data_IF_445067492087
#
_entry.id   IF_445067492087
#
_cell.length_a   1.000
_cell.length_b   1.000
_cell.length_c   1.000
_cell.angle_alpha   90.00
_cell.angle_beta   90.00
_cell.angle_gamma   90.00
#
_symmetry.space_group_name_H-M   'P 1'
#
loop_
_entity.id
_entity.type
_entity.pdbx_description
1 polymer ?
#
# COMPACT_ATOMS: atom_id res chain seq x y z
N UNK A 1 -11.94 9.13 1.50
CA UNK A 1 -12.57 10.17 1.69
C UNK A 1 -13.90 9.55 0.89
N UNK A 2 -14.15 9.05 -0.04
CA UNK A 2 -15.28 8.77 -0.60
C UNK A 2 -16.41 8.04 0.05
N UNK A 3 -15.83 7.60 0.71
CA UNK A 3 -17.16 6.32 1.48
C UNK A 3 -16.37 4.60 1.60
N UNK A 4 -15.83 4.28 0.75
CA UNK A 4 -14.76 3.00 0.24
C UNK A 4 -14.06 2.82 1.38
N UNK A 5 -13.95 1.36 1.76
CA UNK A 5 -13.23 1.04 2.84
C UNK A 5 -11.94 0.60 2.52
N UNK A 6 -11.55 0.07 1.12
CA UNK A 6 -10.69 -0.55 0.84
C UNK A 6 -10.27 0.32 -0.47
N UNK A 7 -9.16 -0.01 -0.80
CA UNK A 7 -8.24 0.14 -2.48
C UNK A 7 -7.84 -0.33 -2.48
N UNK A 8 -7.07 -0.66 -3.94
CA UNK A 8 -6.23 -2.01 -3.92
C UNK A 8 -5.51 -1.41 -5.43
N UNK A 9 -3.80 -1.77 -4.87
CA UNK A 9 -3.34 -1.77 -6.26
C UNK A 9 -3.59 -2.79 -7.28
N UNK A 10 -3.59 -2.52 -8.69
CA UNK A 10 -4.08 -3.43 -10.26
C UNK A 10 -2.90 -4.64 -10.11
N UNK A 11 -2.98 -5.62 -10.79
CA UNK A 11 -2.23 -6.58 -10.49
C UNK A 11 -0.92 -6.18 -10.99
N UNK A 12 -1.06 -5.57 -12.16
CA UNK A 12 0.52 -4.91 -12.70
C UNK A 12 1.11 -4.01 -11.52
N UNK A 13 0.62 -3.33 -11.06
CA UNK A 13 1.20 -2.50 -10.08
C UNK A 13 2.17 -3.21 -8.87
N UNK A 14 3.63 -3.14 -9.33
CA UNK A 14 4.95 -3.89 -8.94
C UNK A 14 5.78 -2.56 -8.33
N UNK A 15 6.46 -2.17 -9.16
CA UNK A 15 7.80 -1.56 -8.91
C UNK A 15 8.09 -0.92 -10.69
N UNK A 16 8.07 0.13 -11.14
CA UNK A 16 8.09 0.20 -12.88
C UNK A 16 8.66 1.66 -12.62
N UNK A 17 9.56 2.33 -13.64
CA UNK A 17 10.24 3.29 -13.12
C UNK A 17 9.50 4.66 -13.20
N UNK A 18 8.22 4.84 -13.44
CA UNK A 18 7.40 5.92 -12.81
C UNK A 18 6.87 5.85 -11.55
N UNK A 19 6.97 4.75 -10.56
CA UNK A 19 6.47 4.71 -9.51
C UNK A 19 7.11 3.42 -8.72
N UNK A 20 8.10 3.61 -7.89
CA UNK A 20 8.92 2.81 -6.96
C UNK A 20 7.81 2.17 -5.95
N UNK A 21 8.02 0.89 -5.49
CA UNK A 21 6.96 0.50 -4.77
C UNK A 21 7.03 1.23 -3.40
N UNK A 22 8.26 1.32 -2.78
CA UNK A 22 8.54 1.73 -1.03
C UNK A 22 7.51 3.56 -1.11
N UNK A 23 7.95 4.01 -2.53
CA UNK A 23 7.24 5.52 -2.14
C UNK A 23 5.98 5.42 -2.22
N UNK A 24 5.39 4.36 -3.36
CA UNK A 24 3.69 3.99 -3.34
C UNK A 24 3.30 3.65 -1.63
N UNK A 25 3.96 2.64 -1.31
CA UNK A 25 3.11 2.87 0.20
C UNK A 25 3.42 3.48 1.28
N UNK A 26 4.60 4.44 1.53
CA UNK A 26 4.62 5.64 2.11
C UNK A 26 3.61 7.10 2.05
N UNK A 27 3.16 7.07 0.87
CA UNK A 27 1.99 7.81 0.44
C UNK A 27 0.69 7.11 0.70
N UNK A 28 0.14 5.49 0.20
CA UNK A 28 -0.91 4.81 0.45
C UNK A 28 -1.31 4.75 1.88
N UNK A 29 -0.03 5.02 2.71
CA UNK A 29 -0.14 4.77 3.71
C UNK A 29 -0.23 5.89 4.26
N UNK A 30 -0.07 7.52 4.41
CA UNK A 30 0.01 8.33 4.67
C UNK A 30 -1.71 8.82 4.37
N UNK A 31 -2.15 8.70 2.94
CA UNK A 31 -3.35 8.60 2.72
C UNK A 31 -4.84 7.37 3.46
N UNK A 32 -4.36 6.50 4.17
CA UNK A 32 -4.88 5.39 4.54
C UNK A 32 -5.35 6.18 6.36
N UNK A 33 -4.32 6.56 6.40
CA UNK A 33 -3.96 7.49 7.88
C UNK A 33 -4.77 8.71 8.02
N UNK A 34 -4.95 9.40 6.53
CA UNK A 34 -5.53 10.51 6.60
C UNK A 34 -7.21 10.22 6.48
N UNK A 35 -7.52 9.43 6.39
CA UNK A 35 -8.70 8.42 5.88
C UNK A 35 -9.75 8.36 6.65
N UNK A 36 -8.75 7.40 7.60
CA UNK A 36 -9.15 6.61 8.71
C UNK A 36 -9.41 8.37 9.89
N UNK A 37 -8.61 8.72 9.93
CA UNK A 37 -8.53 10.03 11.29
C UNK A 37 -9.70 11.16 10.96
N UNK A 38 -10.33 11.14 9.38
CA UNK A 38 -11.61 11.75 9.25
C UNK A 38 -12.59 11.45 9.40
N UNK A 39 -12.72 9.94 9.33
CA UNK A 39 -13.86 8.87 9.09
C UNK A 39 -14.09 8.66 10.13
N UNK A 40 -13.24 8.34 11.13
CA UNK A 40 -13.07 7.25 12.37
C UNK A 40 -13.54 6.09 11.73
N UNK A 41 -13.23 5.68 11.06
CA UNK A 41 -13.98 3.97 10.47
C UNK A 41 -12.21 3.49 9.93
N UNK A 42 -12.32 2.28 10.20
CA UNK A 42 -11.02 0.86 9.58
C UNK A 42 -10.92 1.57 7.86
N UNK A 43 -9.74 1.65 7.60
CA UNK A 43 -9.52 1.81 6.10
C UNK A 43 -8.55 1.41 6.10
N UNK A 44 -7.96 1.08 4.60
CA UNK A 44 -7.13 0.10 3.96
C UNK A 44 -6.88 0.30 2.63
N UNK A 45 -5.49 0.15 2.31
CA UNK A 45 -5.66 -0.58 0.70
C UNK A 45 -4.37 -1.99 0.26
N UNK A 46 -5.07 -3.10 -0.37
CA UNK A 46 -4.24 -3.64 -0.80
C UNK A 46 -2.69 -3.39 -1.32
N UNK A 47 -2.21 -3.37 -0.62
CA UNK A 47 -0.53 -2.76 -0.99
C UNK A 47 0.33 -4.50 -1.67
N UNK A 48 0.15 -3.93 -3.30
CA UNK A 48 0.90 -5.37 -3.97
C UNK A 48 2.33 -5.70 -3.92
N UNK A 49 2.52 -6.78 -3.05
CA UNK A 49 3.65 -7.55 -2.56
C UNK A 49 4.62 -8.10 -3.87
N UNK A 50 3.58 -8.53 -4.61
CA UNK A 50 4.70 -9.04 -6.01
C UNK A 50 5.82 -8.94 -6.54
N UNK A 51 7.06 -9.06 -6.44
CA UNK A 51 8.20 -9.33 -6.73
C UNK A 51 8.76 -10.15 -7.57
N UNK A 52 9.76 -9.97 -8.18
CA UNK A 52 10.82 -11.36 -9.32
C UNK A 52 10.62 -12.12 -8.52
N UNK A 53 11.37 -11.91 -7.13
CA UNK A 53 11.94 -12.93 -6.70
C UNK A 53 10.88 -13.23 -4.91
N UNK A 54 11.22 -14.66 -4.71
CA UNK A 54 11.07 -14.51 -3.04
C UNK A 54 11.25 -14.18 -1.98
N UNK A 55 12.39 -13.56 -1.84
CA UNK A 55 13.39 -12.23 -1.17
C UNK A 55 12.68 -11.01 -2.03
N UNK A 56 12.55 -10.45 -2.89
CA UNK A 56 11.45 -9.26 -3.22
C UNK A 56 10.42 -9.27 -2.21
N UNK A 57 9.24 -10.24 -2.55
CA UNK A 57 8.08 -10.36 -1.98
C UNK A 57 8.18 -9.96 -0.28
N UNK A 58 9.45 -10.79 0.77
CA UNK A 58 9.21 -10.92 1.29
C UNK A 58 9.75 -9.37 1.94
N UNK A 59 10.53 -8.35 1.27
CA UNK A 59 11.20 -7.51 1.38
C UNK A 59 9.94 -6.72 1.63
N UNK A 60 9.09 -6.67 0.90
CA UNK A 60 8.07 -5.46 0.57
C UNK A 60 6.93 -5.76 1.50
N UNK A 61 6.74 -7.30 2.01
CA UNK A 61 5.45 -7.43 2.90
C UNK A 61 5.68 -6.74 4.23
N UNK A 62 7.21 -7.67 4.69
CA UNK A 62 7.86 -7.02 5.62
C UNK A 62 7.43 -5.40 6.28
N UNK A 63 7.83 -5.01 4.86
CA UNK A 63 8.11 -3.32 4.52
C UNK A 63 6.21 -2.36 5.15
N UNK A 64 5.50 -3.42 4.25
CA UNK A 64 4.20 -3.04 4.42
C UNK A 64 3.88 -2.98 5.91
N UNK A 65 4.10 -4.59 6.60
CA UNK A 65 3.89 -4.73 7.89
C UNK A 65 4.20 -3.37 9.19
N UNK A 66 6.06 -2.89 8.69
CA UNK A 66 6.31 -1.86 9.62
C UNK A 66 5.25 -0.47 9.39
N UNK A 67 4.78 -0.58 8.38
CA UNK A 67 4.11 0.58 8.50
C UNK A 67 2.90 0.76 8.99
N UNK A 68 1.98 -0.47 9.24
CA UNK A 68 0.62 -0.77 10.34
C UNK A 68 -0.26 -1.21 9.90
#
# INVERSE_FOLDING_TARGET
KGGLDFMKDDENINSQPFMHWRDRFLYVMDAVNKASAATGEVKGSYLNVTGATMEDIYERAEFAKELG
#
